data_IF_455848319714
#
_entry.id   IF_455848319714
#
_cell.length_a   1.000
_cell.length_b   1.000
_cell.length_c   1.000
_cell.angle_alpha   90.00
_cell.angle_beta   90.00
_cell.angle_gamma   90.00
#
_symmetry.space_group_name_H-M   'P 1'
#
loop_
_entity.id
_entity.type
_entity.pdbx_description
1 polymer ?
#
# COMPACT_ATOMS: atom_id res chain seq x y z
N UNK A 1 -10.11 10.29 -40.83
CA UNK A 1 -10.02 8.76 -40.30
C UNK A 1 -8.86 8.91 -39.52
N UNK A 2 -8.51 9.63 -38.85
CA UNK A 2 -7.27 9.11 -37.87
C UNK A 2 -7.46 9.29 -36.39
N UNK A 3 -8.88 9.49 -35.98
CA UNK A 3 -8.99 9.50 -34.58
C UNK A 3 -9.05 8.27 -33.56
N UNK A 4 -9.41 7.68 -34.52
CA UNK A 4 -9.13 6.06 -33.88
C UNK A 4 -8.25 5.52 -33.15
N UNK A 5 -6.71 6.42 -33.27
CA UNK A 5 -5.71 6.07 -33.05
C UNK A 5 -4.92 6.95 -31.72
N UNK A 6 -5.83 7.78 -31.21
CA UNK A 6 -5.92 8.76 -30.32
C UNK A 6 -6.52 8.24 -29.22
N UNK A 7 -7.42 7.46 -29.13
CA UNK A 7 -8.00 6.36 -28.12
C UNK A 7 -7.70 5.59 -27.62
N UNK A 8 -6.39 4.91 -28.02
CA UNK A 8 -5.70 3.99 -27.60
C UNK A 8 -4.76 4.02 -26.44
N UNK A 9 -3.70 5.31 -26.71
CA UNK A 9 -3.00 5.92 -25.61
C UNK A 9 -3.69 6.58 -24.56
N UNK A 10 -4.74 6.82 -24.37
CA UNK A 10 -5.60 7.54 -23.79
C UNK A 10 -6.32 6.22 -22.38
N UNK A 11 -6.30 5.22 -23.37
CA UNK A 11 -7.08 4.10 -22.16
C UNK A 11 -5.55 3.40 -21.70
N UNK A 12 -4.59 3.65 -22.40
CA UNK A 12 -3.18 2.60 -21.87
C UNK A 12 -2.90 3.63 -20.61
N UNK A 13 -2.53 5.10 -21.23
CA UNK A 13 -2.60 6.47 -19.26
C UNK A 13 -3.76 5.42 -18.64
N UNK A 14 -4.76 5.26 -18.62
CA UNK A 14 -5.96 5.13 -17.39
C UNK A 14 -5.53 3.96 -16.94
N UNK A 15 -5.10 2.77 -17.51
CA UNK A 15 -4.27 1.59 -17.02
C UNK A 15 -3.69 1.74 -16.34
N UNK A 16 -2.42 2.74 -16.59
CA UNK A 16 -1.14 2.84 -15.55
C UNK A 16 -1.46 4.07 -14.86
N UNK A 17 -2.59 4.78 -14.83
CA UNK A 17 -3.08 5.33 -13.53
C UNK A 17 -3.51 4.63 -12.84
N UNK A 18 -4.33 3.49 -12.81
CA UNK A 18 -4.64 2.68 -12.00
C UNK A 18 -3.55 1.82 -10.83
N UNK A 19 -2.54 1.33 -12.04
CA UNK A 19 -1.28 0.29 -11.07
C UNK A 19 -0.01 1.51 -10.40
N UNK A 20 -0.48 2.73 -10.26
CA UNK A 20 0.08 3.20 -9.21
C UNK A 20 -0.82 3.59 -7.76
N UNK A 21 -1.95 2.53 -7.40
CA UNK A 21 -2.54 3.17 -6.06
C UNK A 21 -2.48 1.69 -5.41
N UNK A 22 -2.15 0.39 -5.97
CA UNK A 22 -1.91 -0.61 -5.20
C UNK A 22 -0.43 -1.43 -4.72
N UNK A 23 0.18 -0.45 -5.46
CA UNK A 23 1.83 -0.68 -4.92
C UNK A 23 2.27 -0.23 -3.83
N UNK A 24 1.74 0.05 -3.09
CA UNK A 24 2.31 0.38 -1.47
C UNK A 24 3.00 -1.04 -1.29
N UNK A 25 4.42 -0.82 -1.11
CA UNK A 25 5.62 -1.79 -0.85
C UNK A 25 5.88 -1.68 0.62
N UNK A 26 4.79 -2.81 1.64
CA UNK A 26 4.99 -2.78 3.40
C UNK A 26 4.78 -4.08 3.22
N UNK A 27 4.63 -5.30 2.52
CA UNK A 27 4.74 -6.70 3.23
C UNK A 27 3.84 -6.50 4.41
N UNK A 28 2.43 -6.82 4.25
CA UNK A 28 2.27 -7.63 5.63
C UNK A 28 2.28 -8.45 6.55
N UNK A 29 3.09 -9.76 5.46
CA UNK A 29 3.60 -10.64 5.71
C UNK A 29 5.22 -10.30 6.34
N UNK A 30 5.88 -9.22 6.23
CA UNK A 30 7.13 -8.93 6.80
C UNK A 30 6.34 -8.61 7.91
N UNK A 31 5.80 -7.49 8.15
CA UNK A 31 5.06 -7.08 9.76
C UNK A 31 4.60 -8.44 10.75
N UNK A 32 3.97 -9.59 10.08
CA UNK A 32 3.71 -10.78 10.60
C UNK A 32 4.76 -11.21 11.43
N UNK A 33 5.75 -11.10 10.52
CA UNK A 33 7.05 -12.08 10.70
C UNK A 33 7.88 -11.33 11.75
N UNK A 34 7.92 -10.21 11.57
CA UNK A 34 8.65 -9.72 13.15
C UNK A 34 7.64 -9.65 14.70
N UNK A 35 6.86 -10.49 14.19
CA UNK A 35 5.32 -10.49 15.58
C UNK A 35 4.99 -8.92 16.13
N UNK A 36 4.72 -8.16 14.63
CA UNK A 36 3.43 -6.98 14.80
C UNK A 36 2.45 -7.14 13.69
N UNK A 37 2.16 -6.65 13.79
CA UNK A 37 0.25 -6.53 12.95
C UNK A 37 0.08 -5.52 12.28
N UNK A 38 -0.93 -5.45 10.96
CA UNK A 38 -1.22 -4.22 10.27
C UNK A 38 -2.33 -3.42 11.51
N UNK A 39 -2.46 -2.27 11.85
CA UNK A 39 -3.06 -1.66 13.13
C UNK A 39 -3.63 -0.43 11.35
N UNK A 40 -4.89 -0.32 11.62
CA UNK A 40 -6.43 0.50 10.86
C UNK A 40 -5.49 2.35 11.56
N UNK A 41 -4.86 3.20 10.52
CA UNK A 41 -4.56 4.95 10.31
C UNK A 41 -3.86 4.51 12.16
N UNK A 42 -3.88 4.12 12.81
CA UNK A 42 -2.73 4.41 13.98
C UNK A 42 -2.90 2.69 14.91
N UNK A 43 -1.57 2.24 15.52
CA UNK A 43 -1.32 1.56 16.41
C UNK A 43 -1.78 1.69 18.12
N UNK A 44 -2.14 0.85 18.41
CA UNK A 44 -2.91 0.88 19.99
C UNK A 44 -1.38 1.05 20.82
N UNK A 45 -1.45 1.75 22.09
CA UNK A 45 -0.48 1.21 22.87
C UNK A 45 -0.64 0.19 23.21
N UNK A 46 0.81 -0.24 23.80
CA UNK A 46 2.11 0.07 23.23
C UNK A 46 3.24 -0.47 22.40
N UNK A 47 1.81 -0.67 20.91
CA UNK A 47 2.45 -0.88 19.79
C UNK A 47 2.67 0.37 19.22
N UNK A 48 4.35 0.51 18.53
CA UNK A 48 4.76 1.68 17.74
C UNK A 48 4.85 1.31 16.16
N UNK A 49 4.50 2.69 15.54
CA UNK A 49 4.49 2.29 14.04
C UNK A 49 5.65 2.11 13.40
N UNK A 50 5.75 1.09 13.12
CA UNK A 50 6.97 0.26 12.33
C UNK A 50 7.59 0.66 10.67
N UNK A 51 6.17 -0.07 10.20
CA UNK A 51 6.22 0.49 8.64
C UNK A 51 4.73 0.59 8.68
N UNK A 52 4.26 0.68 6.97
CA UNK A 52 3.07 0.60 6.14
C UNK A 52 2.49 -0.62 5.32
N UNK A 53 1.59 -1.06 6.19
CA UNK A 53 1.01 -2.73 5.20
C UNK A 53 0.00 -2.37 3.94
N UNK A 54 -0.20 -0.75 4.15
CA UNK A 54 -1.72 -0.71 2.92
C UNK A 54 -1.54 0.91 3.18
N UNK A 55 -2.31 1.89 2.29
CA UNK A 55 -2.66 3.36 2.21
C UNK A 55 -3.03 3.49 3.49
N UNK A 56 -3.94 2.94 4.24
CA UNK A 56 -4.55 3.66 5.28
C UNK A 56 -4.34 2.45 7.11
N UNK A 57 -3.41 1.23 6.40
CA UNK A 57 -2.64 0.25 7.22
C UNK A 57 -1.36 0.32 7.26
N UNK A 58 -1.53 0.68 8.82
CA UNK A 58 0.35 0.61 9.51
C UNK A 58 0.78 -0.68 9.92
N UNK A 59 1.97 -0.73 10.27
CA UNK A 59 2.35 -2.10 10.71
C UNK A 59 2.71 -1.65 12.31
N UNK A 60 2.17 -2.24 12.91
CA UNK A 60 2.38 -2.06 14.76
C UNK A 60 3.18 -2.79 15.34
N UNK A 61 4.15 -2.70 15.77
CA UNK A 61 4.92 -3.75 16.66
C UNK A 61 5.50 -2.79 18.10
N UNK A 62 5.31 -3.90 18.79
CA UNK A 62 6.17 -3.58 20.01
C UNK A 62 6.79 -2.71 20.44
N UNK A 63 6.68 -2.02 20.88
CA UNK A 63 8.44 -1.16 21.19
C UNK A 63 8.93 -1.78 22.14
N UNK A 64 8.62 -2.64 23.24
CA UNK A 64 8.76 -3.23 24.69
C UNK A 64 9.56 -4.44 24.09
N UNK A 65 9.58 -5.12 22.73
CA UNK A 65 10.59 -6.28 22.77
C UNK A 65 11.35 -6.36 23.14
#
# INVERSE_FOLDING_TARGET
>A
MRILYLLFPFFLLLVQGAAGSSFAPGNEEECQRENGYCGFLRCRFPFGISGRCSRFFYCCKNMWG
#
